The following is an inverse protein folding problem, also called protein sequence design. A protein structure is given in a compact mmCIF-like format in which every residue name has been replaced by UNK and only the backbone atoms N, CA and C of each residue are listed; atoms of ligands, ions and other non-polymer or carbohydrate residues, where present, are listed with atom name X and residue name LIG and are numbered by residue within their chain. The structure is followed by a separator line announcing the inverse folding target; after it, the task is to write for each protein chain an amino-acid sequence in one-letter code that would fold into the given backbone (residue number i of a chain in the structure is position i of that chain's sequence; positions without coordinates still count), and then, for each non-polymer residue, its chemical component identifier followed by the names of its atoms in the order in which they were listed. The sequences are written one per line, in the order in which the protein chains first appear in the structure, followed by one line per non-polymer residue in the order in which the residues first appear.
data_IF_573582069927
#
_entry.id   IF_573582069927
#
_cell.length_a   1.000
_cell.length_b   1.000
_cell.length_c   1.000
_cell.angle_alpha   90.00
_cell.angle_beta   90.00
_cell.angle_gamma   90.00
#
_symmetry.space_group_name_H-M   'P 1'
#
loop_
_entity.id
_entity.type
_entity.pdbx_description
1 polymer ?
#
# COMPACT_ATOMS: atom_id res chain seq x y z
N UNK A 1 47.29 -3.06 22.35
CA UNK A 1 46.06 -3.14 22.75
C UNK A 1 45.41 -1.92 22.21
N UNK A 2 45.76 -0.99 22.88
CA UNK A 2 45.56 0.29 22.47
C UNK A 2 45.25 1.12 20.90
N UNK A 3 46.59 0.84 20.74
CA UNK A 3 47.22 1.25 19.20
C UNK A 3 46.44 0.68 17.99
N UNK A 4 45.97 -0.50 18.14
CA UNK A 4 45.43 -1.06 17.36
C UNK A 4 43.72 -0.64 17.00
N UNK A 5 43.33 -0.15 18.44
CA UNK A 5 41.88 0.07 18.19
C UNK A 5 41.64 1.19 17.39
N UNK A 6 43.03 2.38 17.24
CA UNK A 6 43.05 3.37 16.93
C UNK A 6 43.25 3.24 15.40
N UNK A 7 43.98 1.84 14.85
CA UNK A 7 44.39 2.02 13.41
C UNK A 7 43.07 1.50 12.72
N UNK A 8 42.26 0.55 13.32
CA UNK A 8 41.09 0.33 12.64
C UNK A 8 39.79 1.30 12.60
N UNK A 9 39.76 2.13 13.60
CA UNK A 9 38.82 3.44 13.64
C UNK A 9 39.11 4.42 12.70
N UNK A 10 40.76 4.54 12.05
CA UNK A 10 41.05 5.08 11.08
C UNK A 10 40.76 4.73 9.95
N UNK A 11 40.82 3.74 9.38
CA UNK A 11 40.29 2.62 8.59
C UNK A 11 38.86 2.64 8.24
N UNK A 12 38.48 2.37 9.23
CA UNK A 12 36.64 2.88 8.81
C UNK A 12 36.46 4.02 8.44
N UNK A 13 36.64 4.84 9.26
CA UNK A 13 36.68 6.39 8.55
C UNK A 13 36.83 6.85 7.08
N UNK A 14 38.39 6.44 6.72
CA UNK A 14 38.71 6.34 5.66
C UNK A 14 37.72 5.74 4.15
N UNK A 15 37.27 4.63 5.02
CA UNK A 15 36.54 3.76 4.01
C UNK A 15 34.93 4.05 3.56
N UNK A 16 34.29 4.99 4.76
CA UNK A 16 33.16 5.74 4.71
C UNK A 16 33.40 7.04 4.00
N UNK A 17 34.54 7.34 4.20
CA UNK A 17 34.68 8.51 3.10
C UNK A 17 35.14 8.53 1.69
N UNK A 18 36.31 7.12 1.06
CA UNK A 18 35.97 6.21 0.34
C UNK A 18 34.83 6.29 -0.53
N UNK A 19 34.00 5.45 0.10
CA UNK A 19 32.63 5.79 -0.74
C UNK A 19 31.89 7.01 -0.56
N UNK A 20 31.74 7.71 0.29
CA UNK A 20 30.82 8.78 -0.15
C UNK A 20 31.97 9.75 -1.58
N UNK A 21 32.90 9.44 -1.67
CA UNK A 21 33.98 10.44 -2.77
C UNK A 21 33.72 9.85 -4.35
N UNK A 22 33.43 8.00 -4.13
CA UNK A 22 33.05 7.30 -5.36
C UNK A 22 32.01 7.88 -5.93
N UNK A 23 30.98 8.07 -5.67
CA UNK A 23 29.99 8.53 -5.78
C UNK A 23 30.05 9.78 -6.99
N UNK A 24 30.58 10.53 -6.55
CA UNK A 24 30.42 12.01 -7.24
C UNK A 24 31.82 12.27 -8.42
N UNK A 25 32.26 11.30 -9.30
CA UNK A 25 33.16 11.42 -10.17
C UNK A 25 32.89 10.38 -11.34
N UNK A 26 32.25 10.20 -11.63
CA UNK A 26 31.78 10.40 -13.27
C UNK A 26 30.81 11.35 -14.34
N UNK A 27 31.34 12.51 -14.19
CA UNK A 27 31.49 13.23 -15.59
C UNK A 27 32.12 14.34 -15.25
N UNK A 28 33.32 14.43 -16.24
CA UNK A 28 33.71 15.89 -16.54
C UNK A 28 34.32 15.55 -18.61
N UNK A 29 32.83 15.87 -19.40
CA UNK A 29 33.05 16.96 -20.42
C UNK A 29 31.54 17.29 -20.58
N UNK A 30 31.02 18.58 -20.04
CA UNK A 30 30.56 19.32 -21.10
C UNK A 30 30.67 21.04 -20.09
N UNK A 31 30.86 21.86 -20.65
CA UNK A 31 31.25 23.30 -20.03
C UNK A 31 30.39 23.79 -19.65
N UNK A 32 30.30 24.70 -18.42
CA UNK A 32 30.04 25.06 -17.42
C UNK A 32 28.63 26.07 -18.01
N UNK A 33 27.40 26.22 -17.37
CA UNK A 33 26.57 27.36 -16.83
C UNK A 33 25.77 26.59 -15.54
N UNK A 34 25.75 27.49 -14.45
CA UNK A 34 25.55 26.61 -13.29
C UNK A 34 24.19 26.16 -12.60
N UNK A 35 23.77 25.57 -12.59
CA UNK A 35 22.60 23.95 -12.20
C UNK A 35 22.93 23.62 -10.90
N UNK A 36 21.71 24.41 -10.27
CA UNK A 36 21.78 23.50 -8.67
C UNK A 36 21.00 22.26 -8.88
N UNK A 37 21.90 21.02 -8.37
CA UNK A 37 22.06 19.94 -8.39
C UNK A 37 20.52 19.62 -6.54
N UNK A 38 19.11 19.93 -7.27
CA UNK A 38 18.38 19.45 -5.92
C UNK A 38 18.26 18.27 -6.16
N UNK A 39 18.75 17.55 -5.02
CA UNK A 39 19.01 15.92 -4.63
C UNK A 39 17.31 15.56 -4.84
N UNK A 40 17.04 14.88 -6.11
CA UNK A 40 15.62 14.76 -6.35
C UNK A 40 15.51 13.01 -5.76
N UNK A 41 14.63 13.11 -4.21
CA UNK A 41 14.36 11.85 -4.21
C UNK A 41 13.74 11.23 -5.01
N UNK A 42 13.85 9.68 -5.03
CA UNK A 42 13.49 8.57 -6.16
C UNK A 42 11.70 9.20 -6.32
N UNK A 43 11.77 9.86 -7.64
CA UNK A 43 10.01 9.53 -7.55
C UNK A 43 9.17 8.10 -7.54
N UNK A 44 9.32 7.99 -6.40
CA UNK A 44 8.56 6.19 -6.54
C UNK A 44 7.02 6.53 -7.55
N UNK A 45 6.86 5.61 -8.25
CA UNK A 45 5.87 5.81 -9.47
C UNK A 45 4.38 5.06 -8.48
N UNK A 46 3.85 6.25 -8.66
CA UNK A 46 2.50 6.21 -7.92
C UNK A 46 1.10 5.86 -9.08
N UNK A 47 0.05 4.84 -8.53
CA UNK A 47 -0.81 4.75 -8.97
C UNK A 47 -2.46 5.34 -8.53
N UNK A 48 -3.51 5.13 -9.44
CA UNK A 48 -4.47 5.34 -8.23
C UNK A 48 -4.84 3.77 -7.36
N UNK A 49 -5.84 4.73 -6.58
CA UNK A 49 -5.83 3.34 -5.40
C UNK A 49 -6.95 3.01 -5.77
N UNK A 50 -7.32 1.12 -5.84
CA UNK A 50 -8.25 0.39 -6.23
C UNK A 50 -8.62 -0.17 -5.30
N UNK A 51 -10.33 0.06 -5.21
CA UNK A 51 -11.26 -1.09 -4.27
C UNK A 51 -12.01 -1.55 -5.30
N UNK A 52 -12.25 -3.01 -5.44
CA UNK A 52 -12.70 -3.68 -6.64
C UNK A 52 -13.62 -5.47 -5.60
N UNK A 53 -14.70 -5.20 -5.88
CA UNK A 53 -15.10 -6.56 -5.15
C UNK A 53 -15.11 -7.38 -6.52
N UNK A 54 -15.67 -9.02 -5.89
CA UNK A 54 -15.39 -10.01 -6.76
C UNK A 54 -17.09 -9.64 -7.47
N UNK A 55 -18.01 -9.11 -6.90
CA UNK A 55 -19.70 -9.13 -7.71
C UNK A 55 -19.97 -7.92 -6.77
N UNK A 56 -21.01 -7.31 -7.30
CA UNK A 56 -21.79 -6.07 -6.72
C UNK A 56 -23.54 -6.91 -5.87
N UNK A 57 -23.12 -8.11 -6.08
CA UNK A 57 -24.56 -9.01 -5.59
C UNK A 57 -24.37 -10.49 -5.69
N UNK A 58 -24.87 -11.10 -4.17
CA UNK A 58 -24.93 -12.54 -3.82
C UNK A 58 -26.26 -12.66 -3.48
N UNK A 59 -26.51 -14.05 -3.34
CA UNK A 59 -27.52 -14.93 -3.00
C UNK A 59 -27.33 -15.57 -1.77
N UNK A 60 -27.74 -15.72 -0.45
CA UNK A 60 -26.95 -16.90 0.51
C UNK A 60 -28.91 -17.71 0.66
N UNK A 61 -28.16 -18.80 0.87
CA UNK A 61 -29.17 -19.74 2.39
C UNK A 61 -29.40 -19.44 3.43
N UNK A 62 -30.54 -19.08 3.90
CA UNK A 62 -30.97 -19.11 5.08
C UNK A 62 -29.24 -19.71 5.83
N UNK A 63 -28.86 -19.52 7.53
CA UNK A 63 -28.04 -20.14 7.60
C UNK A 63 -26.46 -20.30 7.18
N UNK A 64 -26.47 -19.68 6.28
CA UNK A 64 -25.36 -19.70 5.48
C UNK A 64 -24.29 -18.85 6.64
N UNK A 65 -23.21 -19.38 5.99
CA UNK A 65 -21.99 -18.21 6.42
C UNK A 65 -21.03 -17.71 5.89
N UNK A 66 -20.99 -16.49 6.54
CA UNK A 66 -20.58 -15.17 5.11
C UNK A 66 -19.06 -14.63 5.98
N UNK A 67 -18.28 -14.54 5.25
CA UNK A 67 -17.15 -14.07 5.16
C UNK A 67 -17.13 -12.51 4.10
N UNK A 68 -16.84 -11.48 4.75
CA UNK A 68 -16.65 -10.49 4.04
C UNK A 68 -15.47 -10.67 3.15
N UNK A 69 -14.58 -11.13 3.82
CA UNK A 69 -13.37 -10.90 3.29
C UNK A 69 -13.41 -11.54 1.45
N UNK A 70 -13.95 -12.51 1.27
CA UNK A 70 -13.84 -13.30 0.26
C UNK A 70 -14.73 -12.39 -0.87
N UNK A 71 -15.18 -11.35 -0.46
CA UNK A 71 -15.80 -10.42 -1.63
C UNK A 71 -14.63 -9.54 -2.26
N UNK A 72 -13.49 -9.72 -1.49
CA UNK A 72 -12.55 -8.13 -2.06
C UNK A 72 -12.09 -8.86 -3.19
N UNK A 73 -11.73 -8.34 -4.87
CA UNK A 73 -11.06 -8.87 -5.77
C UNK A 73 -9.84 -7.97 -5.72
N UNK A 74 -9.60 -6.61 -5.35
CA UNK A 74 -8.82 -6.24 -5.37
C UNK A 74 -9.24 -5.33 -4.47
N UNK A 75 -7.86 -4.65 -3.39
CA UNK A 75 -7.11 -3.74 -2.49
C UNK A 75 -6.30 -3.34 -2.66
N UNK A 76 -5.85 -2.04 -3.10
CA UNK A 76 -4.55 -1.79 -3.62
C UNK A 76 -4.31 -0.11 -3.25
N UNK A 77 -3.23 0.05 -2.39
CA UNK A 77 -2.85 1.46 -2.02
C UNK A 77 -2.22 2.28 -3.43
N UNK A 78 -1.85 3.40 -3.50
CA UNK A 78 -1.35 4.64 -4.11
C UNK A 78 0.51 3.91 -4.72
N UNK A 79 0.64 3.05 -4.19
CA UNK A 79 2.09 2.19 -4.35
C UNK A 79 2.49 1.26 -5.14
N UNK A 80 0.21 0.51 -5.31
CA UNK A 80 0.13 -1.05 -5.80
C UNK A 80 0.69 -2.05 -4.41
N UNK A 81 0.62 -1.71 -3.08
CA UNK A 81 0.74 -2.77 -2.31
C UNK A 81 -0.85 -3.19 -1.51
N UNK A 82 -1.14 -4.53 -1.94
CA UNK A 82 -2.29 -4.94 -1.33
C UNK A 82 -2.82 -4.63 -0.01
N UNK A 83 -3.98 -3.88 0.27
CA UNK A 83 -4.11 -3.41 1.75
C UNK A 83 -5.38 -4.06 2.10
N UNK A 84 -5.69 -5.17 1.77
CA UNK A 84 -7.34 -6.46 1.86
C UNK A 84 -7.56 -6.18 2.89
N UNK A 85 -6.28 -6.69 4.13
CA UNK A 85 -6.88 -6.51 5.34
C UNK A 85 -7.11 -5.62 6.09
N UNK A 86 -6.66 -4.20 5.88
CA UNK A 86 -7.15 -2.69 6.40
C UNK A 86 -8.94 -2.32 5.53
N UNK A 87 -8.89 -3.07 5.01
CA UNK A 87 -10.78 -2.64 4.48
C UNK A 87 -11.61 -2.80 5.66
N UNK A 88 -12.15 -1.76 5.85
CA UNK A 88 -13.43 -1.86 7.09
C UNK A 88 -14.78 -2.28 6.21
N UNK A 89 -15.61 -2.82 6.99
CA UNK A 89 -16.96 -3.45 6.67
C UNK A 89 -18.04 -2.47 7.37
N UNK A 90 -18.71 -1.93 6.79
CA UNK A 90 -20.16 -1.53 7.75
C UNK A 90 -21.11 -2.21 7.19
N UNK A 91 -22.02 -2.49 7.77
CA UNK A 91 -22.98 -3.32 7.70
C UNK A 91 -23.17 -4.79 8.44
N UNK A 92 -24.49 -5.18 8.77
CA UNK A 92 -24.97 -6.07 9.36
C UNK A 92 -25.86 -7.56 8.02
N UNK A 93 -25.42 -8.54 8.08
CA UNK A 93 -26.09 -9.21 7.15
C UNK A 93 -26.84 -10.52 7.98
N UNK A 94 -27.96 -10.39 8.51
CA UNK A 94 -28.87 -11.49 9.51
C UNK A 94 -28.89 -12.63 8.41
N UNK A 95 -27.90 -13.26 8.52
CA UNK A 95 -28.35 -14.95 7.54
C UNK A 95 -29.33 -16.22 8.13
N UNK A 96 -29.88 -15.69 9.03
CA UNK A 96 -30.56 -16.41 9.96
C UNK A 96 -32.33 -15.96 9.41
N UNK A 97 -32.34 -14.81 9.06
CA UNK A 97 -33.66 -14.11 8.42
C UNK A 97 -33.66 -13.67 6.70
N UNK A 98 -34.74 -14.48 6.26
CA UNK A 98 -35.16 -13.65 4.98
C UNK A 98 -35.06 -12.36 4.73
N UNK A 99 -34.27 -11.64 3.40
CA UNK A 99 -34.56 -10.35 3.30
C UNK A 99 -33.62 -9.47 2.15
N UNK A 100 -33.19 -8.78 1.83
CA UNK A 100 -32.36 -7.73 1.13
C UNK A 100 -31.58 -6.57 2.08
N UNK A 101 -30.38 -7.20 1.79
CA UNK A 101 -29.58 -6.36 2.71
C UNK A 101 -27.91 -6.06 1.94
N UNK A 102 -27.23 -4.65 2.50
CA UNK A 102 -26.06 -4.57 2.38
C UNK A 102 -25.21 -4.25 3.06
N UNK A 103 -23.57 -4.29 2.41
CA UNK A 103 -22.97 -4.18 3.35
C UNK A 103 -22.01 -2.83 2.35
N UNK A 104 -21.31 -1.85 3.11
CA UNK A 104 -20.26 -1.32 2.04
C UNK A 104 -18.43 -1.50 2.98
N UNK A 105 -17.72 -1.83 1.61
CA UNK A 105 -16.97 -2.26 1.99
C UNK A 105 -15.77 -0.24 1.87
N UNK A 106 -15.16 -0.54 2.89
CA UNK A 106 -14.83 1.45 2.63
C UNK A 106 -12.95 1.03 3.01
N UNK A 107 -12.25 1.29 1.80
CA UNK A 107 -10.86 2.02 1.89
C UNK A 107 -10.45 3.23 2.59
N UNK A 108 -10.16 3.69 3.34
CA UNK A 108 -9.55 5.07 3.67
C UNK A 108 -8.41 5.18 3.72
N UNK A 109 -8.13 6.38 2.65
CA UNK A 109 -7.08 7.03 1.90
C UNK A 109 -6.49 8.28 2.89
N UNK A 110 -6.83 8.38 4.37
CA UNK A 110 -6.33 9.29 5.06
C UNK A 110 -7.13 10.47 4.55
N UNK A 111 -6.93 11.45 5.25
CA UNK A 111 -7.40 13.02 5.14
C UNK A 111 -8.58 13.20 4.98
N UNK A 112 -9.64 12.18 5.35
CA UNK A 112 -11.09 12.52 5.34
C UNK A 112 -11.01 11.69 3.67
N UNK A 113 -10.58 11.19 3.04
CA UNK A 113 -10.80 10.52 1.51
C UNK A 113 -10.89 9.38 1.88
N UNK A 114 -12.19 8.75 0.72
CA UNK A 114 -12.42 7.32 0.82
C UNK A 114 -12.87 6.91 -0.70
N UNK A 115 -12.79 5.38 -0.75
CA UNK A 115 -13.09 4.89 -1.77
C UNK A 115 -13.88 3.85 -1.07
N UNK A 116 -15.85 3.60 -1.74
CA UNK A 116 -16.57 2.37 -0.99
C UNK A 116 -16.82 1.81 -2.25
N UNK A 117 -17.53 0.81 -2.04
CA UNK A 117 -17.81 -0.10 -2.72
C UNK A 117 -19.22 -0.91 -1.61
N UNK A 118 -20.46 -1.15 -2.88
CA UNK A 118 -21.46 -1.65 -1.93
C UNK A 118 -21.96 -2.94 -2.67
N UNK A 119 -21.84 -3.80 -1.42
CA UNK A 119 -22.11 -5.41 -1.68
C UNK A 119 -23.55 -5.61 -1.44
N UNK A 120 -24.62 -6.08 -2.32
CA UNK A 120 -26.35 -6.29 -1.80
C UNK A 120 -26.37 -7.92 -1.59
N UNK A 121 -26.73 -8.07 -0.36
CA UNK A 121 -27.09 -9.36 -0.32
C UNK A 121 -28.28 -10.01 -0.15
N UNK A 122 -29.33 -10.97 -0.76
CA UNK A 122 -29.87 -11.35 -0.38
C UNK A 122 -29.83 -12.71 -0.12
N UNK A 123 -30.73 -12.97 1.41
CA UNK A 123 -30.92 -14.06 1.92
C UNK A 123 -32.19 -14.96 1.98
N UNK A 124 -32.20 -15.69 1.44
CA UNK A 124 -33.66 -16.58 0.97
C UNK A 124 -33.66 -18.22 1.32
N UNK A 125 -34.59 -18.50 1.50
CA UNK A 125 -34.83 -20.00 1.42
C UNK A 125 -34.65 -20.77 -0.11
N UNK A 126 -33.95 -21.51 -0.41
CA UNK A 126 -33.86 -22.61 -1.57
C UNK A 126 -35.32 -23.45 -1.38
#
# INVERSE_FOLDING_TARGET
MILLILFIFVIVAAFLVYNTIAIDKASKEHKETVTQIKEEEPKKDTQKEKLELTQDSIELEIGAVFDFKQYIKVAENKYGYSVKDQIKVDGEIPTDKEGKYQVEYIMDLGEGKRISRILRVTVRRF
#
